data_IF_744899870133
#
_entry.id   IF_744899870133
#
_cell.length_a   1.000
_cell.length_b   1.000
_cell.length_c   1.000
_cell.angle_alpha   90.00
_cell.angle_beta   90.00
_cell.angle_gamma   90.00
#
_symmetry.space_group_name_H-M   'P 1'
#
loop_
_entity.id
_entity.type
_entity.pdbx_description
1 polymer ?
#
# COMPACT_ATOMS: atom_id res chain seq x y z
N UNK A 1 16.25 -0.84 -23.44
CA UNK A 1 15.67 -1.85 -22.46
C UNK A 1 15.77 -0.64 -21.37
N UNK A 2 15.21 -0.40 -20.11
CA UNK A 2 15.41 0.85 -19.57
C UNK A 2 14.95 0.97 -18.16
N UNK A 3 15.83 1.22 -17.71
CA UNK A 3 16.97 0.44 -15.92
C UNK A 3 15.83 0.07 -14.78
N UNK A 4 14.53 0.80 -14.86
CA UNK A 4 13.75 1.58 -13.64
C UNK A 4 12.60 0.66 -13.39
N UNK A 5 12.18 -0.35 -14.38
CA UNK A 5 11.35 -1.13 -13.98
C UNK A 5 11.09 -2.62 -13.49
N UNK A 6 12.54 -2.69 -13.37
CA UNK A 6 12.86 -3.95 -12.85
C UNK A 6 11.98 -4.13 -11.58
N UNK A 7 11.81 -3.21 -10.90
CA UNK A 7 10.80 -3.62 -9.83
C UNK A 7 9.40 -3.63 -9.89
N UNK A 8 8.73 -3.49 -10.91
CA UNK A 8 7.69 -3.67 -11.64
C UNK A 8 7.76 -5.22 -12.38
N UNK A 9 8.45 -5.36 -12.75
CA UNK A 9 8.92 -6.69 -12.68
C UNK A 9 8.79 -7.77 -11.62
N UNK A 10 9.46 -7.44 -10.56
CA UNK A 10 9.29 -7.98 -9.10
C UNK A 10 8.04 -7.97 -8.70
N UNK A 11 6.86 -6.64 -8.73
CA UNK A 11 5.54 -6.61 -8.60
C UNK A 11 4.65 -7.66 -9.33
N UNK A 12 4.67 -7.92 -10.58
CA UNK A 12 3.98 -8.50 -11.40
C UNK A 12 4.59 -10.41 -11.28
N UNK A 13 5.84 -10.44 -11.00
CA UNK A 13 6.10 -12.11 -10.85
C UNK A 13 5.51 -12.21 -9.56
N UNK A 14 5.77 -11.46 -8.55
CA UNK A 14 5.06 -12.15 -6.73
C UNK A 14 3.48 -12.19 -6.91
N UNK A 15 2.89 -10.76 -7.80
CA UNK A 15 1.38 -11.02 -7.63
C UNK A 15 0.85 -12.64 -8.61
N UNK A 16 1.44 -12.79 -9.68
CA UNK A 16 1.79 -14.25 -10.20
C UNK A 16 1.67 -14.89 -9.52
N UNK A 17 2.36 -15.04 -8.94
CA UNK A 17 2.75 -16.47 -8.02
C UNK A 17 1.51 -16.37 -6.72
N UNK A 18 1.36 -15.01 -6.26
CA UNK A 18 0.02 -15.07 -4.81
C UNK A 18 -1.20 -15.06 -5.38
N UNK A 19 -1.59 -14.62 -6.81
CA UNK A 19 -2.81 -14.70 -7.08
C UNK A 19 -2.89 -16.41 -8.23
N UNK A 20 -1.80 -17.17 -8.19
CA UNK A 20 -1.67 -18.48 -8.65
C UNK A 20 -2.17 -19.21 -7.42
N UNK A 21 -2.11 -18.92 -5.87
CA UNK A 21 -2.23 -19.36 -4.68
C UNK A 21 -3.84 -19.26 -4.22
N UNK A 22 -4.40 -19.03 -5.10
CA UNK A 22 -5.64 -18.63 -4.16
C UNK A 22 -6.54 -19.80 -5.59
N UNK A 23 -6.11 -20.25 -7.00
CA UNK A 23 -6.74 -21.18 -7.38
C UNK A 23 -6.09 -22.53 -6.62
N UNK A 24 -4.41 -22.49 -6.38
CA UNK A 24 -4.24 -24.05 -5.77
C UNK A 24 -4.91 -24.12 -4.61
N UNK A 25 -5.26 -22.92 -3.50
CA UNK A 25 -5.75 -23.28 -2.42
C UNK A 25 -7.53 -23.35 -2.26
N UNK A 26 -8.16 -22.90 -3.40
CA UNK A 26 -9.56 -23.24 -3.51
C UNK A 26 -9.75 -24.28 -3.44
N UNK A 27 -9.50 -25.56 -3.56
CA UNK A 27 -10.08 -26.50 -3.37
C UNK A 27 -9.93 -27.14 -1.96
N UNK A 28 -9.05 -27.26 -1.12
CA UNK A 28 -8.69 -26.75 0.52
C UNK A 28 -9.44 -25.79 1.25
N UNK A 29 -10.08 -24.85 0.49
CA UNK A 29 -11.25 -23.73 1.40
C UNK A 29 -11.99 -24.10 1.36
N UNK A 30 -12.54 -24.92 -0.21
CA UNK A 30 -13.74 -25.01 -0.44
C UNK A 30 -13.97 -26.44 0.65
N UNK A 31 -13.42 -27.83 0.49
CA UNK A 31 -13.74 -29.00 1.71
C UNK A 31 -14.14 -28.40 3.23
N UNK A 32 -13.07 -27.02 3.54
CA UNK A 32 -12.77 -26.60 4.62
C UNK A 32 -14.81 -26.08 5.18
N UNK A 33 -14.81 -25.03 4.37
CA UNK A 33 -15.85 -24.41 4.29
C UNK A 33 -17.08 -24.86 4.07
N UNK A 34 -17.50 -26.18 3.42
CA UNK A 34 -18.25 -26.94 3.07
C UNK A 34 -18.60 -27.78 4.80
N UNK A 35 -16.91 -28.54 4.84
CA UNK A 35 -17.10 -29.54 6.15
C UNK A 35 -17.95 -28.73 7.12
N UNK A 36 -17.40 -27.30 7.68
CA UNK A 36 -17.53 -26.46 8.73
C UNK A 36 -18.94 -25.97 8.85
N UNK A 37 -20.04 -25.68 6.99
CA UNK A 37 -21.23 -25.46 7.26
C UNK A 37 -21.87 -26.79 7.35
N UNK A 38 -21.75 -28.11 7.19
CA UNK A 38 -22.58 -28.96 7.49
C UNK A 38 -22.61 -29.65 8.73
N UNK A 39 -21.80 -29.28 9.92
CA UNK A 39 -21.21 -29.39 11.24
C UNK A 39 -22.45 -28.01 11.72
N UNK A 40 -22.23 -26.80 11.49
CA UNK A 40 -23.32 -25.63 11.96
C UNK A 40 -24.49 -26.02 11.59
N UNK A 41 -24.83 -26.42 10.61
CA UNK A 41 -26.26 -26.89 9.93
C UNK A 41 -26.91 -27.90 10.27
N UNK A 42 -26.21 -29.09 10.83
CA UNK A 42 -26.31 -30.63 11.75
C UNK A 42 -26.70 -29.85 13.13
N UNK A 43 -25.76 -29.48 13.62
CA UNK A 43 -26.01 -28.96 14.96
C UNK A 43 -27.41 -27.58 15.07
N UNK A 44 -27.39 -26.80 14.06
CA UNK A 44 -28.74 -25.92 14.22
C UNK A 44 -30.15 -26.60 14.30
N UNK A 45 -29.92 -27.89 13.19
CA UNK A 45 -31.01 -28.61 13.11
C UNK A 45 -31.21 -29.42 14.35
N UNK A 46 -30.68 -29.85 14.81
CA UNK A 46 -30.37 -30.79 16.22
C UNK A 46 -31.17 -30.07 17.16
N UNK A 47 -30.68 -28.60 17.16
CA UNK A 47 -31.21 -27.65 18.63
C UNK A 47 -32.73 -27.39 18.13
N UNK A 48 -33.20 -27.01 17.11
CA UNK A 48 -34.34 -27.25 16.06
C UNK A 48 -35.01 -28.34 16.66
N UNK A 49 -34.93 -29.46 16.53
CA UNK A 49 -35.52 -30.65 17.12
C UNK A 49 -35.49 -31.03 18.19
N UNK A 50 -34.81 -29.98 19.01
CA UNK A 50 -35.13 -30.52 20.53
C UNK A 50 -35.96 -29.49 21.18
N UNK A 51 -36.24 -28.12 20.57
CA UNK A 51 -36.85 -26.86 20.77
C UNK A 51 -37.95 -27.05 20.72
N UNK A 52 -38.77 -26.65 21.69
CA UNK A 52 -40.59 -25.80 21.93
C UNK A 52 -40.84 -25.43 20.84
N UNK A 53 -40.10 -24.46 20.26
CA UNK A 53 -40.47 -23.22 19.29
C UNK A 53 -40.99 -23.62 17.92
N UNK A 54 -42.18 -22.46 17.64
CA UNK A 54 -42.84 -23.03 16.36
C UNK A 54 -42.33 -22.45 15.04
N UNK A 55 -41.09 -21.43 15.53
CA UNK A 55 -40.89 -20.45 14.21
C UNK A 55 -39.34 -20.99 13.82
N UNK A 56 -39.31 -22.34 13.01
CA UNK A 56 -37.90 -22.93 12.37
C UNK A 56 -37.95 -22.38 11.38
N UNK A 57 -38.69 -21.86 10.52
CA UNK A 57 -38.83 -21.67 9.13
C UNK A 57 -38.47 -20.58 9.08
N UNK A 58 -38.45 -19.40 9.70
CA UNK A 58 -38.16 -18.23 9.37
C UNK A 58 -36.09 -18.29 10.02
N UNK A 59 -35.77 -19.44 11.42
CA UNK A 59 -34.63 -19.06 11.71
C UNK A 59 -33.73 -20.02 10.42
N UNK A 60 -34.33 -20.97 9.60
CA UNK A 60 -33.59 -21.70 8.51
C UNK A 60 -33.25 -20.81 7.65
N UNK A 61 -34.39 -19.91 6.77
CA UNK A 61 -34.30 -18.75 6.05
C UNK A 61 -32.88 -17.68 6.30
N UNK A 62 -32.81 -17.49 7.32
CA UNK A 62 -31.76 -16.94 8.11
C UNK A 62 -30.60 -17.41 7.84
N UNK A 63 -30.34 -18.33 8.31
CA UNK A 63 -29.15 -19.18 8.14
C UNK A 63 -29.05 -19.96 6.66
N UNK A 64 -29.61 -20.41 5.97
CA UNK A 64 -29.13 -20.80 4.53
C UNK A 64 -29.11 -19.17 3.70
N UNK A 65 -29.35 -17.93 4.02
CA UNK A 65 -29.23 -16.88 3.27
C UNK A 65 -27.46 -16.48 3.90
N UNK A 66 -27.02 -16.28 5.45
CA UNK A 66 -25.78 -16.35 5.66
C UNK A 66 -25.14 -17.15 5.27
N UNK A 67 -24.96 -18.02 5.38
CA UNK A 67 -24.25 -19.31 4.45
C UNK A 67 -24.29 -19.09 2.90
N UNK A 68 -25.56 -18.71 2.27
CA UNK A 68 -25.20 -18.65 1.04
C UNK A 68 -24.33 -17.55 0.79
N UNK A 69 -24.68 -16.14 1.65
CA UNK A 69 -23.62 -14.95 1.02
C UNK A 69 -22.71 -15.28 1.58
N UNK A 70 -22.34 -15.81 2.40
CA UNK A 70 -20.80 -16.39 2.85
C UNK A 70 -20.25 -17.06 1.55
N UNK A 71 -20.80 -17.78 0.87
CA UNK A 71 -20.38 -19.45 0.09
C UNK A 71 -20.48 -18.17 -1.33
N UNK A 72 -21.21 -17.35 -1.72
CA UNK A 72 -20.78 -16.26 -2.85
C UNK A 72 -19.89 -15.66 -2.63
N UNK A 73 -19.54 -14.53 -1.31
CA UNK A 73 -18.48 -13.80 -1.32
C UNK A 73 -16.83 -14.92 -1.33
N UNK A 74 -17.17 -16.10 -0.93
CA UNK A 74 -15.83 -17.09 -1.06
C UNK A 74 -15.47 -16.88 -2.22
N UNK A 75 -16.52 -18.01 -3.04
CA UNK A 75 -16.43 -18.28 -4.61
C UNK A 75 -16.11 -16.95 -4.95
N UNK A 76 -16.13 -15.61 -4.78
CA UNK A 76 -15.26 -14.80 -5.80
C UNK A 76 -14.60 -13.94 -4.84
N UNK A 77 -13.55 -14.46 -4.12
CA UNK A 77 -13.42 -13.50 -3.10
C UNK A 77 -11.78 -13.41 -3.74
N UNK A 78 -11.58 -13.92 -4.96
CA UNK A 78 -10.14 -13.14 -5.60
C UNK A 78 -10.61 -11.69 -6.39
N UNK A 79 -11.78 -11.75 -6.73
CA UNK A 79 -12.17 -10.59 -7.52
C UNK A 79 -13.14 -9.80 -6.30
N UNK A 80 -13.33 -9.65 -5.45
CA UNK A 80 -13.69 -8.57 -3.99
C UNK A 80 -12.07 -8.17 -4.09
N UNK A 81 -11.32 -9.34 -3.29
CA UNK A 81 -9.37 -8.63 -3.32
C UNK A 81 -9.42 -8.05 -4.18
N UNK A 82 -9.26 -7.71 -4.91
CA UNK A 82 -8.91 -6.81 -6.60
C UNK A 82 -9.55 -5.81 -6.60
N UNK A 83 -10.84 -5.85 -6.44
CA UNK A 83 -11.56 -4.61 -6.42
C UNK A 83 -11.37 -3.51 -5.60
N UNK A 84 -11.19 -4.14 -4.27
CA UNK A 84 -11.32 -3.61 -2.59
C UNK A 84 -9.85 -2.91 -3.51
N UNK A 85 -8.67 -3.43 -3.64
CA UNK A 85 -7.23 -2.83 -4.13
C UNK A 85 -7.24 -2.03 -5.00
N UNK A 86 -8.02 -1.76 -6.33
CA UNK A 86 -8.23 -1.01 -6.99
C UNK A 86 -8.83 -0.01 -6.72
N UNK A 87 -9.89 -0.07 -6.03
CA UNK A 87 -10.82 1.14 -5.28
C UNK A 87 -10.13 1.76 -4.40
N UNK A 88 -9.13 1.10 -3.48
CA UNK A 88 -8.18 1.87 -2.35
C UNK A 88 -7.03 2.73 -2.86
N UNK A 89 -6.54 2.46 -4.22
CA UNK A 89 -5.78 2.77 -5.24
C UNK A 89 -6.21 4.22 -5.68
N UNK A 90 -7.34 3.98 -6.20
CA UNK A 90 -8.41 4.57 -7.00
C UNK A 90 -9.16 6.12 -6.00
N UNK A 91 -9.18 5.81 -4.55
CA UNK A 91 -9.54 6.68 -3.82
C UNK A 91 -8.78 7.84 -3.61
N UNK A 92 -7.14 7.29 -3.69
CA UNK A 92 -6.08 8.02 -3.18
C UNK A 92 -5.48 8.68 -4.46
N UNK A 93 -5.71 8.44 -5.28
CA UNK A 93 -5.77 9.11 -6.68
C UNK A 93 -6.27 10.50 -6.60
N UNK A 94 -7.64 10.12 -7.02
CA UNK A 94 -8.63 10.74 -6.91
C UNK A 94 -8.60 12.74 -5.07
N UNK A 95 -7.96 11.71 -4.18
CA UNK A 95 -7.68 13.15 -3.43
C UNK A 95 -6.56 13.70 -3.97
N UNK A 96 -5.97 13.16 -4.83
CA UNK A 96 -4.57 14.38 -5.24
C UNK A 96 -4.84 15.29 -6.50
N UNK A 97 -5.98 15.30 -7.25
CA UNK A 97 -6.57 15.86 -8.09
C UNK A 97 -5.65 16.17 -9.21
N UNK A 98 -4.87 15.09 -9.67
CA UNK A 98 -3.73 15.21 -10.78
C UNK A 98 -4.29 14.12 -11.99
N UNK A 99 -3.68 14.30 -13.02
CA UNK A 99 -4.18 13.47 -14.22
C UNK A 99 -3.25 12.29 -14.63
N UNK A 100 -2.59 11.78 -13.26
CA UNK A 100 -1.91 10.27 -13.48
C UNK A 100 -3.20 9.51 -12.95
N UNK A 101 -2.66 8.20 -13.93
CA UNK A 101 -3.92 7.03 -13.69
C UNK A 101 -3.56 6.07 -12.43
N UNK A 102 -4.44 5.17 -11.73
CA UNK A 102 -4.34 4.58 -11.01
C UNK A 102 -3.69 3.26 -11.28
N UNK A 103 -3.05 2.57 -12.80
CA UNK A 103 -2.34 1.98 -12.67
C UNK A 103 -0.93 2.46 -12.97
N UNK A 104 -0.41 3.46 -12.80
CA UNK A 104 1.06 4.03 -12.93
C UNK A 104 1.33 4.53 -11.62
N UNK A 105 0.32 5.24 -10.62
CA UNK A 105 0.79 5.22 -9.25
C UNK A 105 1.28 4.13 -8.48
N UNK A 106 0.81 2.97 -9.00
CA UNK A 106 0.68 1.61 -8.08
C UNK A 106 1.98 1.45 -8.75
N UNK A 107 2.37 1.53 -9.67
CA UNK A 107 3.57 0.80 -10.39
C UNK A 107 4.93 1.19 -9.34
N UNK A 108 5.51 0.96 -8.63
CA UNK A 108 6.66 1.36 -8.01
C UNK A 108 8.12 1.50 -8.51
N UNK A 109 8.07 1.21 -9.58
CA UNK A 109 9.04 1.53 -11.22
C UNK A 109 8.57 3.11 -11.48
N UNK A 110 7.04 3.44 -11.95
CA UNK A 110 6.96 5.23 -12.44
C UNK A 110 7.09 5.60 -10.92
N UNK A 111 6.82 5.26 -9.37
CA UNK A 111 7.42 6.19 -8.71
C UNK A 111 8.87 6.79 -8.56
N UNK A 112 9.43 5.54 -9.19
CA UNK A 112 11.24 5.76 -9.00
C UNK A 112 11.14 6.48 -10.35
N UNK A 113 10.85 6.03 -11.61
CA UNK A 113 11.18 6.95 -13.06
C UNK A 113 11.09 8.67 -12.34
N UNK A 114 9.54 8.94 -11.67
CA UNK A 114 9.67 10.17 -11.30
C UNK A 114 10.19 10.85 -10.38
N UNK A 115 10.85 10.13 -9.62
CA UNK A 115 11.96 10.46 -8.49
C UNK A 115 12.96 10.72 -9.31
N UNK A 116 13.84 9.92 -10.62
CA UNK A 116 14.97 10.52 -11.02
C UNK A 116 14.56 11.77 -12.24
N UNK A 117 13.46 11.66 -13.09
CA UNK A 117 13.11 12.83 -13.76
C UNK A 117 12.72 14.06 -12.92
N UNK A 118 12.27 13.92 -11.58
CA UNK A 118 12.45 15.49 -11.19
C UNK A 118 13.83 15.55 -10.37
N UNK A 119 14.42 15.07 -10.13
CA UNK A 119 16.13 15.13 -9.92
C UNK A 119 16.67 15.51 -11.05
N UNK A 120 16.96 15.70 -12.62
CA UNK A 120 17.41 15.52 -13.72
C UNK A 120 18.06 17.01 -13.64
N UNK A 121 16.64 18.30 -13.84
CA UNK A 121 16.85 19.29 -13.37
C UNK A 121 18.33 19.90 -12.70
N UNK A 122 18.55 19.26 -11.43
CA UNK A 122 19.98 19.44 -10.16
C UNK A 122 21.17 19.38 -10.97
N UNK A 123 21.21 17.94 -12.01
CA UNK A 123 22.11 17.62 -12.80
C UNK A 123 22.61 18.30 -13.69
N UNK A 124 21.34 19.19 -14.86
CA UNK A 124 22.13 20.21 -15.52
C UNK A 124 22.02 21.03 -15.08
N UNK A 125 21.56 21.89 -14.05
CA UNK A 125 22.20 22.78 -13.70
C UNK A 125 23.78 22.75 -13.08
N UNK A 126 23.98 21.53 -12.39
CA UNK A 126 25.66 21.10 -11.59
C UNK A 126 26.43 21.35 -13.39
N UNK A 127 25.85 20.29 -14.00
CA UNK A 127 27.31 20.64 -15.60
C UNK A 127 26.82 21.72 -16.38
N UNK A 128 25.83 22.64 -16.24
CA UNK A 128 25.88 24.38 -16.77
C UNK A 128 27.16 25.18 -15.86
N UNK A 129 26.98 24.83 -14.47
CA UNK A 129 27.75 25.73 -13.32
C UNK A 129 29.27 25.04 -13.34
N UNK A 130 29.78 23.41 -14.00
CA UNK A 130 31.32 23.19 -14.28
C UNK A 130 31.87 23.75 -15.69
N UNK A 131 31.92 25.35 -15.69
CA UNK A 131 33.35 25.72 -16.58
C UNK A 131 34.78 25.63 -16.10
N UNK A 132 35.77 25.58 -16.91
CA UNK A 132 37.04 25.42 -16.50
C UNK A 132 37.48 26.22 -15.39
N UNK A 133 36.81 27.38 -15.20
CA UNK A 133 37.01 28.99 -13.78
C UNK A 133 36.24 28.58 -13.25
N UNK A 134 35.29 28.30 -13.34
CA UNK A 134 33.47 28.21 -13.05
C UNK A 134 32.93 27.67 -11.85
N UNK A 135 33.59 26.14 -12.18
CA UNK A 135 33.79 25.22 -11.08
C UNK A 135 34.47 25.81 -9.87
N UNK A 136 35.35 26.23 -9.86
CA UNK A 136 36.05 26.32 -8.69
C UNK A 136 35.75 28.08 -7.77
N UNK A 137 34.72 28.30 -8.76
CA UNK A 137 33.59 29.58 -7.81
C UNK A 137 32.73 29.37 -7.71
N UNK A 138 31.94 28.24 -8.17
CA UNK A 138 30.98 27.54 -7.58
C UNK A 138 30.90 26.65 -6.32
N UNK A 139 31.93 25.84 -6.56
CA UNK A 139 32.49 24.75 -5.88
C UNK A 139 31.10 24.38 -4.73
N UNK A 140 30.50 25.03 -3.83
CA UNK A 140 30.01 24.92 -2.74
C UNK A 140 28.53 25.03 -3.18
N UNK A 141 27.65 25.24 -4.20
CA UNK A 141 26.73 25.44 -4.87
C UNK A 141 26.47 24.21 -5.64
N UNK A 142 28.35 23.64 -6.20
CA UNK A 142 27.61 22.69 -6.77
C UNK A 142 27.08 21.11 -5.61
N UNK A 143 28.59 21.54 -4.85
CA UNK A 143 28.15 20.41 -3.67
C UNK A 143 26.56 20.37 -3.06
N UNK A 144 26.32 21.13 -2.45
CA UNK A 144 24.66 21.27 -2.41
C UNK A 144 23.73 20.84 -2.92
N UNK A 145 23.84 21.09 -4.48
CA UNK A 145 23.21 20.02 -5.53
C UNK A 145 22.79 18.93 -6.01
N UNK A 146 24.43 18.87 -5.81
CA UNK A 146 24.50 17.21 -5.75
C UNK A 146 24.09 16.37 -4.81
N UNK A 147 24.40 17.09 -3.12
CA UNK A 147 23.74 16.97 -2.34
C UNK A 147 21.66 16.58 -2.20
N UNK A 148 21.23 17.55 -3.12
CA UNK A 148 20.16 17.33 -3.58
C UNK A 148 19.78 16.64 -4.31
N UNK A 149 20.45 16.15 -5.30
CA UNK A 149 20.05 15.67 -6.28
C UNK A 149 20.27 13.89 -5.08
N UNK A 150 21.23 13.79 -4.76
CA UNK A 150 21.34 12.49 -3.51
C UNK A 150 20.13 11.96 -3.19
N UNK A 151 19.81 13.21 -2.35
CA UNK A 151 18.69 13.12 -0.98
C UNK A 151 17.23 12.87 -1.67
N UNK A 152 16.87 13.74 -2.73
CA UNK A 152 15.92 13.36 -3.63
C UNK A 152 15.17 12.15 -4.24
N UNK A 153 16.19 11.66 -4.57
CA UNK A 153 16.74 10.18 -5.45
C UNK A 153 16.98 9.08 -4.37
N UNK A 154 17.23 9.13 -3.38
CA UNK A 154 17.28 8.27 -2.34
C UNK A 154 15.32 8.22 -1.55
N UNK A 155 14.83 8.93 -1.45
CA UNK A 155 13.69 9.77 -1.18
C UNK A 155 12.72 9.05 -2.07
N UNK A 156 12.57 9.22 -3.25
CA UNK A 156 12.11 8.50 -4.26
C UNK A 156 11.93 6.97 -4.34
N UNK A 157 13.26 6.99 -4.23
CA UNK A 157 13.36 4.85 -4.26
C UNK A 157 13.07 4.42 -2.91
N UNK A 158 12.96 4.74 -1.78
CA UNK A 158 12.70 4.23 -0.59
C UNK A 158 10.88 4.18 -1.34
N UNK A 159 9.99 5.47 -1.47
CA UNK A 159 8.72 5.31 -1.41
C UNK A 159 8.28 4.62 -2.56
N UNK A 160 9.53 4.09 -3.52
CA UNK A 160 9.07 3.07 -4.45
C UNK A 160 8.95 1.64 -3.66
N UNK A 161 10.07 1.00 -2.80
CA UNK A 161 10.15 0.09 -2.06
C UNK A 161 9.00 -0.14 -1.50
N UNK A 162 8.82 1.15 -0.89
CA UNK A 162 7.58 1.13 0.38
C UNK A 162 6.33 0.59 -0.28
N UNK A 163 5.88 0.89 -1.63
CA UNK A 163 5.09 0.79 -2.47
C UNK A 163 4.79 -0.79 -3.02
N UNK A 164 5.96 -0.97 -3.39
CA UNK A 164 5.96 -2.60 -3.54
C UNK A 164 5.63 -3.27 -2.60
N UNK A 165 6.46 -2.86 -0.91
CA UNK A 165 6.21 -4.00 -0.13
C UNK A 165 4.89 -4.07 0.51
N UNK A 166 4.02 -2.91 0.13
CA UNK A 166 2.71 -2.16 0.81
C UNK A 166 1.35 -3.04 -0.03
N UNK A 167 1.99 -3.25 -1.44
CA UNK A 167 1.33 -4.14 -2.76
C UNK A 167 1.29 -5.62 -2.27
N UNK A 168 2.23 -6.53 -1.91
CA UNK A 168 3.10 -7.54 -1.47
C UNK A 168 1.97 -8.09 -0.27
N UNK A 169 1.93 -6.81 0.72
CA UNK A 169 1.30 -6.99 2.00
C UNK A 169 -0.16 -7.42 1.82
N UNK A 170 -0.78 -6.61 0.93
CA UNK A 170 -2.10 -6.48 1.14
C UNK A 170 -2.32 -7.95 0.09
N UNK A 171 -1.55 -8.13 -1.09
CA UNK A 171 -1.80 -9.30 -1.63
C UNK A 171 -1.73 -10.92 -0.91
N UNK A 172 -0.73 -10.86 0.21
CA UNK A 172 -0.28 -11.75 1.22
C UNK A 172 -1.38 -11.75 1.90
N UNK A 173 -1.84 -10.81 2.97
CA UNK A 173 -2.40 -10.87 3.51
C UNK A 173 -4.41 -11.09 3.08
N UNK A 174 -4.49 -10.51 2.15
CA UNK A 174 -5.88 -11.21 1.41
C UNK A 174 -5.73 -13.12 0.80
N UNK A 175 -4.66 -13.39 0.75
CA UNK A 175 -4.78 -14.76 0.57
C UNK A 175 -4.25 -15.79 1.74
N UNK A 176 -4.14 -14.80 2.71
CA UNK A 176 -4.21 -15.54 4.48
C UNK A 176 -5.66 -14.86 4.56
N UNK A 177 -6.34 -14.13 4.18
CA UNK A 177 -7.89 -14.31 4.29
C UNK A 177 -8.76 -15.36 3.92
N UNK A 178 -8.17 -15.42 2.79
CA UNK A 178 -9.38 -16.94 2.00
C UNK A 178 -8.98 -17.70 2.65
N UNK A 179 -7.75 -17.81 3.54
CA UNK A 179 -8.05 -19.33 4.24
C UNK A 179 -8.46 -19.57 5.64
N UNK A 180 -8.54 -18.51 5.96
CA UNK A 180 -9.23 -17.97 7.24
C UNK A 180 -11.20 -17.49 7.62
N UNK A 181 -11.19 -17.12 6.14
CA UNK A 181 -12.88 -16.48 6.15
C UNK A 181 -13.85 -17.60 6.42
N UNK A 182 -13.34 -19.33 6.13
CA UNK A 182 -14.26 -19.78 6.67
C UNK A 182 -14.61 -20.24 8.08
N UNK A 183 -13.75 -19.82 9.32
CA UNK A 183 -14.03 -19.90 10.28
C UNK A 183 -14.92 -18.42 10.76
N UNK A 184 -15.05 -17.65 9.80
CA UNK A 184 -16.25 -16.89 10.27
C UNK A 184 -17.28 -17.74 10.60
N UNK A 185 -17.80 -18.52 9.28
CA UNK A 185 -18.77 -19.36 9.74
C UNK A 185 -19.29 -19.97 11.32
N UNK A 186 -18.59 -20.03 12.00
CA UNK A 186 -18.35 -20.79 13.41
C UNK A 186 -18.21 -19.81 14.58
N UNK A 187 -19.30 -19.42 15.18
CA UNK A 187 -19.10 -18.32 16.20
C UNK A 187 -18.22 -18.05 17.39
N UNK A 188 -18.04 -19.04 17.56
CA UNK A 188 -16.24 -19.58 18.59
C UNK A 188 -14.78 -19.34 17.93
N UNK A 189 -14.72 -19.19 16.53
CA UNK A 189 -13.68 -18.95 15.47
C UNK A 189 -13.44 -17.90 14.52
N UNK A 190 -14.92 -17.05 14.59
CA UNK A 190 -15.19 -15.93 13.80
C UNK A 190 -14.49 -14.74 14.47
N UNK A 191 -13.54 -15.02 15.36
CA UNK A 191 -12.58 -13.88 15.42
C UNK A 191 -11.11 -14.05 14.45
N UNK A 192 -10.95 -14.91 14.13
CA UNK A 192 -9.66 -15.39 13.29
C UNK A 192 -9.93 -14.67 11.90
N UNK A 193 -11.29 -15.10 11.23
CA UNK A 193 -11.44 -14.32 10.08
C UNK A 193 -11.99 -12.66 10.20
N UNK A 194 -12.51 -12.25 11.03
CA UNK A 194 -12.52 -10.56 11.44
C UNK A 194 -11.19 -10.18 11.61
N UNK A 195 -10.06 -10.68 12.30
CA UNK A 195 -8.96 -10.35 13.03
C UNK A 195 -8.40 -9.86 11.33
N UNK A 196 -8.46 -11.19 10.45
CA UNK A 196 -7.67 -11.12 8.86
C UNK A 196 -8.36 -10.04 8.20
N UNK A 197 -9.62 -10.07 8.18
CA UNK A 197 -10.61 -8.98 7.33
C UNK A 197 -10.11 -7.60 7.42
N UNK A 198 -10.00 -7.49 9.00
CA UNK A 198 -9.63 -5.87 9.47
C UNK A 198 -8.22 -5.71 9.11
N UNK A 199 -6.95 -6.64 8.81
CA UNK A 199 -5.95 -6.48 8.52
C UNK A 199 -6.02 -6.02 6.85
N UNK A 200 -6.42 -6.74 5.72
CA UNK A 200 -6.39 -6.43 4.98
C UNK A 200 -7.25 -5.10 4.84
N UNK A 201 -8.66 -4.60 5.10
CA UNK A 201 -9.10 -3.32 5.32
C UNK A 201 -7.51 -2.15 5.86
N UNK A 202 -6.92 -2.66 6.75
CA UNK A 202 -5.60 -1.70 7.04
C UNK A 202 -4.97 -1.44 5.94
N UNK A 203 -4.10 -2.56 5.39
CA UNK A 203 -3.14 -2.69 4.56
C UNK A 203 -3.63 -2.16 3.64
N UNK A 204 -5.42 -2.25 2.67
CA UNK A 204 -6.16 -1.15 1.88
C UNK A 204 -5.89 0.30 1.99
N UNK A 205 -5.81 0.85 3.29
CA UNK A 205 -5.76 2.20 3.88
C UNK A 205 -4.20 2.87 4.00
N UNK A 206 -3.53 1.62 3.84
CA UNK A 206 -1.89 2.12 3.88
C UNK A 206 -1.35 2.23 2.44
N UNK A 207 -2.36 1.52 0.99
CA UNK A 207 -2.07 1.70 -0.26
C UNK A 207 -2.45 3.26 -0.14
N UNK A 208 -3.63 3.30 -0.31
CA UNK A 208 -4.55 4.71 -0.28
C UNK A 208 -3.49 5.89 0.49
N UNK A 209 -3.04 5.61 1.50
CA UNK A 209 -2.28 7.02 2.41
C UNK A 209 -1.14 6.93 1.36
N UNK A 210 -0.51 6.09 0.58
CA UNK A 210 0.97 6.07 0.29
C UNK A 210 0.75 6.49 -1.05
N UNK A 211 -0.12 6.41 -1.90
CA UNK A 211 -1.01 6.78 -3.38
C UNK A 211 -1.26 8.31 -3.05
N UNK A 212 -1.76 8.72 -1.68
CA UNK A 212 -1.64 10.43 -1.69
C UNK A 212 -0.37 10.74 -1.71
N UNK A 213 0.20 10.67 -0.79
CA UNK A 213 2.04 10.84 -0.37
C UNK A 213 2.60 10.85 -1.91
N UNK A 214 2.48 10.24 -2.36
CA UNK A 214 3.30 9.65 -4.00
C UNK A 214 2.68 10.85 -4.98
N UNK A 215 1.67 11.19 -5.32
CA UNK A 215 0.93 11.84 -6.42
C UNK A 215 0.82 13.67 -5.13
N UNK A 216 0.76 13.72 -4.43
CA UNK A 216 1.28 15.22 -3.73
C UNK A 216 2.50 15.53 -3.85
N UNK A 217 3.30 14.54 -3.77
CA UNK A 217 5.10 14.73 -4.37
C UNK A 217 5.40 14.98 -5.30
N UNK A 218 4.51 14.43 -6.45
CA UNK A 218 5.04 14.73 -7.89
C UNK A 218 4.83 16.03 -8.44
N UNK A 219 3.52 16.14 -7.73
CA UNK A 219 3.08 17.57 -7.92
C UNK A 219 3.83 18.52 -7.14
N UNK A 220 4.14 18.50 -6.09
CA UNK A 220 4.45 19.46 -5.20
C UNK A 220 6.37 19.72 -6.09
N UNK A 221 7.10 18.30 -6.38
CA UNK A 221 8.32 18.66 -7.21
C UNK A 221 8.37 19.27 -8.36
N UNK A 222 7.50 18.46 -9.01
CA UNK A 222 7.23 19.48 -10.72
C UNK A 222 7.14 20.85 -9.96
N UNK A 223 6.28 21.15 -9.60
CA UNK A 223 6.26 22.80 -9.23
C UNK A 223 7.45 23.78 -8.72
N UNK A 224 8.49 23.04 -7.92
CA UNK A 224 9.60 23.26 -7.36
C UNK A 224 10.89 23.48 -8.37
N UNK A 225 10.54 22.27 -9.67
CA UNK A 225 11.39 22.57 -10.40
C UNK A 225 10.89 23.16 -11.84
N UNK A 226 9.62 23.50 -11.85
CA UNK A 226 9.44 24.59 -12.78
C UNK A 226 9.85 25.86 -12.72
N UNK A 227 9.97 26.11 -11.09
CA UNK A 227 10.86 27.72 -10.97
C UNK A 227 12.25 27.83 -11.14
N UNK A 228 12.67 26.60 -11.65
CA UNK A 228 14.29 26.44 -12.05
C UNK A 228 14.71 27.88 -13.26
N UNK A 229 14.95 28.89 -12.81
CA UNK A 229 15.02 29.47 -13.91
C UNK A 229 16.98 29.40 -14.41
N UNK A 230 17.32 28.87 -15.62
CA UNK A 230 18.73 28.98 -15.78
C UNK A 230 19.73 29.75 -15.54
N UNK A 231 20.97 29.46 -15.18
CA UNK A 231 21.56 30.39 -15.00
C UNK A 231 21.43 31.20 -13.17
N UNK A 232 20.55 30.71 -12.33
CA UNK A 232 20.19 31.98 -11.00
C UNK A 232 19.68 30.41 -10.20
N UNK A 233 20.49 29.52 -10.38
CA UNK A 233 19.78 28.10 -8.69
C UNK A 233 20.35 28.75 -8.08
N UNK A 234 19.67 29.35 -6.91
CA UNK A 234 20.26 29.61 -5.44
C UNK A 234 20.29 28.62 -4.54
N UNK A 235 21.38 28.57 -3.44
CA UNK A 235 21.04 27.67 -2.24
C UNK A 235 19.86 27.85 -1.53
N UNK A 236 19.12 28.33 -1.66
CA UNK A 236 17.27 28.93 -0.68
C UNK A 236 16.64 27.48 -1.80
N UNK A 237 17.10 27.36 -3.21
CA UNK A 237 15.78 26.91 -4.28
C UNK A 237 17.13 24.85 -3.55
N UNK A 238 18.50 25.15 -3.86
CA UNK A 238 18.89 23.65 -3.27
C UNK A 238 18.03 22.83 -1.99
N UNK A 239 18.13 23.95 -1.18
CA UNK A 239 17.81 23.73 0.50
C UNK A 239 16.54 23.46 0.33
N UNK A 240 15.25 24.13 -0.45
CA UNK A 240 13.87 23.68 -0.35
C UNK A 240 13.91 22.42 -0.96
N UNK A 241 14.40 21.48 -2.20
CA UNK A 241 14.35 20.41 -2.67
C UNK A 241 14.76 19.66 -1.71
N UNK A 242 15.98 19.76 -1.14
CA UNK A 242 15.92 18.95 0.19
C UNK A 242 15.02 18.35 1.29
N UNK A 243 14.43 19.58 1.17
CA UNK A 243 13.64 20.06 2.59
C UNK A 243 12.57 18.85 2.13
N UNK A 244 11.57 19.10 1.10
CA UNK A 244 10.94 18.76 0.25
C UNK A 244 11.54 16.99 0.16
N UNK A 245 12.03 16.84 -0.33
CA UNK A 245 13.05 15.08 0.06
C UNK A 245 12.48 14.63 0.97
N UNK A 246 13.41 15.00 1.90
CA UNK A 246 13.66 14.71 3.86
C UNK A 246 11.76 14.78 3.86
N UNK A 247 10.75 15.70 3.50
CA UNK A 247 9.79 15.61 4.20
C UNK A 247 8.97 14.70 3.16
N UNK A 248 9.25 14.25 1.99
CA UNK A 248 8.08 12.94 1.57
C UNK A 248 8.74 11.69 1.89
N UNK A 249 10.45 11.68 2.20
CA UNK A 249 11.15 10.02 2.80
C UNK A 249 10.11 10.21 4.12
N UNK A 250 9.88 11.09 4.96
CA UNK A 250 9.55 11.16 6.55
C UNK A 250 8.07 10.64 6.37
N UNK A 251 7.12 11.36 5.81
CA UNK A 251 6.01 11.20 4.92
C UNK A 251 6.05 9.68 4.81
N UNK A 252 6.38 9.24 3.30
CA UNK A 252 6.52 7.84 3.28
C UNK A 252 6.56 6.41 4.28
N UNK A 253 7.75 7.08 5.58
CA UNK A 253 8.14 6.03 6.50
C UNK A 253 7.29 6.12 7.34
N UNK A 254 6.48 7.37 7.70
CA UNK A 254 5.38 7.41 8.78
C UNK A 254 4.18 7.23 8.74
N UNK A 255 3.58 7.73 7.42
CA UNK A 255 2.45 7.78 6.80
C UNK A 255 1.56 6.43 6.38
N UNK A 256 2.42 5.39 6.38
CA UNK A 256 1.46 4.01 6.28
C UNK A 256 1.60 3.70 7.59
N UNK A 257 2.50 4.15 8.72
CA UNK A 257 2.50 3.61 9.94
C UNK A 257 0.81 3.96 10.50
N UNK A 258 0.64 5.35 10.47
CA UNK A 258 -0.70 5.82 10.83
C UNK A 258 -2.07 5.30 10.42
N UNK A 259 -2.28 5.02 9.27
CA UNK A 259 -3.34 4.49 8.39
C UNK A 259 -3.09 3.39 9.24
N UNK A 260 -2.30 2.48 9.87
CA UNK A 260 -2.36 1.12 9.95
C UNK A 260 -3.44 1.45 11.12
N UNK A 261 -2.55 2.11 12.44
CA UNK A 261 -2.82 2.62 13.65
C UNK A 261 -4.35 2.75 13.63
N UNK A 262 -5.12 3.73 12.92
CA UNK A 262 -6.20 4.02 13.03
C UNK A 262 -7.35 2.53 13.01
N UNK A 263 -7.08 1.36 12.09
CA UNK A 263 -8.02 0.23 12.06
C UNK A 263 -7.56 -0.61 12.63
N UNK A 264 -6.50 -1.36 13.02
CA UNK A 264 -5.77 -2.09 14.19
C UNK A 264 -5.84 -2.12 15.74
N UNK A 265 -6.59 0.03 16.31
CA UNK A 265 -6.50 -0.03 17.33
C UNK A 265 -5.44 -0.42 18.27
N UNK A 266 -4.55 -0.58 17.62
CA UNK A 266 -2.86 -0.64 18.66
C UNK A 266 -2.46 0.83 18.93
N UNK A 267 -2.10 1.36 19.75
CA UNK A 267 -0.92 2.33 20.40
C UNK A 267 -0.48 2.30 19.23
N UNK A 268 -0.39 3.66 18.46
CA UNK A 268 0.27 4.28 17.46
C UNK A 268 1.92 4.51 17.81
N UNK A 269 2.63 3.60 17.85
CA UNK A 269 4.67 3.84 17.70
C UNK A 269 4.72 5.17 16.50
N UNK A 270 4.24 6.42 17.20
CA UNK A 270 4.73 7.23 15.96
C UNK A 270 6.05 7.15 16.27
N UNK A 271 6.67 8.21 15.86
CA UNK A 271 8.12 9.06 15.53
C UNK A 271 8.91 8.87 17.06
N UNK A 272 8.31 9.60 18.29
CA UNK A 272 8.71 9.17 19.63
C UNK A 272 9.14 7.88 19.89
N UNK A 273 8.77 6.54 19.47
CA UNK A 273 8.55 5.34 19.72
C UNK A 273 9.85 4.93 19.37
N UNK A 274 10.48 4.64 18.22
CA UNK A 274 11.44 4.56 17.47
C UNK A 274 13.12 5.28 17.79
N UNK A 275 12.44 6.59 18.09
CA UNK A 275 13.53 7.22 18.49
C UNK A 275 14.01 6.82 20.39
N UNK A 276 12.92 6.68 20.92
CA UNK A 276 12.75 6.05 22.39
C UNK A 276 13.66 4.91 22.23
N UNK A 277 13.82 3.99 21.85
CA UNK A 277 14.20 2.71 21.28
C UNK A 277 15.49 2.67 20.90
N UNK A 278 16.03 3.80 20.32
CA UNK A 278 17.34 4.24 19.90
C UNK A 278 18.09 5.00 21.10
N UNK A 279 17.35 5.84 21.63
CA UNK A 279 17.56 6.57 23.02
C UNK A 279 18.07 5.76 24.27
N UNK A 280 17.06 4.25 24.21
CA UNK A 280 17.23 3.45 25.36
C UNK A 280 18.34 2.34 24.88
N UNK A 281 19.30 2.28 24.47
CA UNK A 281 20.12 1.04 24.13
C UNK A 281 21.22 2.20 24.73
#
# INVERSE_FOLDING_TARGET
>A
MEDLGVIDQFVATFSAYIDSGFGLLQPDVAFLTSALIAIDITLAGLFWAMGPDTDIVGRFLKKVLYVGAFALILGNFALLSDVVFTSFAQLGLNATGGTITAEDIMKPGFVAATGFDAALPLLDEIEKLTGPIAFFQNIVIIAVLFLAWIITLLAFFFLAIQLFVTIIEFKLTTLAGFVLIPFALWNKTSFLAEKVLGNVIASGIKLMVLAIIVGIGSTIFSSITSTFQPDEVTLEQAASVILGSLSLLALGLFGPGIATGLVSGAPQLGAGAAIGTAAGV
#
